data_IF_344354223886
#
_entry.id   IF_344354223886
#
_cell.length_a   1.000
_cell.length_b   1.000
_cell.length_c   1.000
_cell.angle_alpha   90.00
_cell.angle_beta   90.00
_cell.angle_gamma   90.00
#
_symmetry.space_group_name_H-M   'P 1'
#
loop_
_entity.id
_entity.type
_entity.pdbx_description
1 polymer ?
#
# COMPACT_ATOMS: atom_id res chain seq x y z
N UNK A 1 17.71 31.68 -2.97
CA UNK A 1 18.74 30.73 -2.90
C UNK A 1 18.67 29.87 -2.26
N UNK A 2 19.04 28.46 -2.55
CA UNK A 2 18.76 27.28 -1.78
C UNK A 2 20.21 26.27 -2.25
N UNK A 3 20.78 25.83 -0.97
CA UNK A 3 21.62 24.52 -1.60
C UNK A 3 20.96 23.80 -2.19
N UNK A 4 20.95 23.62 -3.52
CA UNK A 4 20.76 22.12 -3.80
C UNK A 4 22.26 21.29 -3.17
N UNK A 5 21.34 20.07 -2.50
CA UNK A 5 22.56 19.11 -2.45
C UNK A 5 22.12 18.26 -2.84
N UNK A 6 22.76 18.32 -4.16
CA UNK A 6 22.73 16.68 -5.14
C UNK A 6 24.20 16.87 -5.79
N UNK A 7 25.21 16.81 -4.97
CA UNK A 7 26.89 15.98 -6.14
C UNK A 7 26.56 14.68 -6.11
N UNK A 8 26.22 13.91 -6.95
CA UNK A 8 27.12 13.18 -7.82
C UNK A 8 26.83 12.23 -8.93
N UNK A 9 27.60 11.79 -9.77
CA UNK A 9 27.74 11.66 -10.85
C UNK A 9 27.61 9.94 -11.72
N UNK A 10 26.14 9.39 -11.04
CA UNK A 10 25.67 7.69 -11.29
C UNK A 10 24.34 7.86 -11.21
N UNK A 11 23.90 8.19 -12.76
CA UNK A 11 22.51 7.83 -13.22
C UNK A 11 21.56 8.44 -12.47
N UNK A 12 21.83 8.75 -11.46
CA UNK A 12 20.62 9.46 -10.35
C UNK A 12 19.83 10.01 -10.35
N UNK A 13 20.00 11.09 -11.76
CA UNK A 13 19.00 11.94 -12.12
C UNK A 13 18.22 11.79 -12.90
N UNK A 14 17.53 11.15 -12.72
CA UNK A 14 16.36 9.83 -13.15
C UNK A 14 15.62 9.11 -12.37
N UNK A 15 15.56 8.94 -11.17
CA UNK A 15 15.26 8.22 -10.03
C UNK A 15 14.46 9.57 -8.64
N UNK A 16 13.67 8.21 -8.31
CA UNK A 16 13.25 9.27 -6.65
C UNK A 16 14.24 9.75 -5.95
N UNK A 17 15.44 8.81 -5.70
CA UNK A 17 16.82 8.90 -4.59
C UNK A 17 17.44 10.26 -4.98
N UNK A 18 16.84 11.54 -6.26
CA UNK A 18 17.61 12.51 -5.99
C UNK A 18 16.83 13.21 -4.57
N UNK A 19 15.81 13.13 -4.14
CA UNK A 19 14.78 13.25 -3.02
C UNK A 19 15.16 12.48 -1.99
N UNK A 20 16.27 11.11 -2.32
CA UNK A 20 15.90 10.33 -0.79
C UNK A 20 16.31 11.36 0.30
N UNK A 21 16.00 10.82 1.34
CA UNK A 21 16.40 11.27 2.64
C UNK A 21 17.47 10.53 3.37
N UNK A 22 18.47 11.43 3.88
CA UNK A 22 19.35 10.83 4.30
C UNK A 22 19.77 11.56 5.90
N UNK A 23 20.61 10.98 6.66
CA UNK A 23 20.77 11.09 7.89
C UNK A 23 21.36 12.58 8.03
N UNK A 24 22.58 13.05 7.15
CA UNK A 24 22.63 14.47 6.69
C UNK A 24 21.96 15.26 6.15
N UNK A 25 20.96 15.44 5.76
CA UNK A 25 19.91 15.91 5.03
C UNK A 25 19.46 17.11 6.26
N UNK A 26 20.00 18.01 5.61
CA UNK A 26 19.18 19.35 6.45
C UNK A 26 18.32 20.17 6.00
N UNK A 27 17.21 19.88 6.50
CA UNK A 27 15.98 20.96 6.18
C UNK A 27 15.86 22.47 6.52
N UNK A 28 15.03 23.22 5.88
CA UNK A 28 14.97 24.74 6.14
C UNK A 28 13.91 24.70 7.63
N UNK A 29 13.89 25.37 8.25
CA UNK A 29 12.79 25.23 9.37
C UNK A 29 12.17 26.18 8.64
N UNK A 30 10.21 24.71 9.32
CA UNK A 30 9.24 24.87 8.63
C UNK A 30 8.69 25.80 9.56
N UNK A 31 7.43 26.77 8.87
CA UNK A 31 6.94 28.11 10.04
C UNK A 31 6.05 26.92 10.48
N UNK A 32 5.25 27.39 11.73
CA UNK A 32 4.33 27.05 12.74
C UNK A 32 3.01 27.21 11.71
N UNK A 33 2.11 25.87 12.18
CA UNK A 33 1.09 25.35 12.11
C UNK A 33 1.25 25.09 10.12
N UNK A 34 2.39 24.56 9.50
CA UNK A 34 2.65 24.14 8.27
C UNK A 34 3.47 22.77 8.53
N UNK A 35 3.69 22.33 7.48
CA UNK A 35 4.12 20.50 7.69
C UNK A 35 4.39 19.75 6.22
N UNK A 36 4.51 18.71 6.57
CA UNK A 36 4.27 17.63 5.27
C UNK A 36 3.06 16.84 5.44
N UNK A 37 3.01 16.50 3.81
CA UNK A 37 2.00 15.66 3.82
C UNK A 37 2.33 14.45 3.05
N UNK A 38 2.14 13.11 3.41
CA UNK A 38 2.54 11.78 2.81
C UNK A 38 1.80 11.79 1.17
N UNK A 39 2.48 10.97 0.76
CA UNK A 39 1.87 10.05 -0.49
C UNK A 39 2.69 9.11 -0.49
N UNK A 40 2.32 7.78 -0.84
CA UNK A 40 2.66 6.33 -1.24
C UNK A 40 3.22 6.60 -3.08
N UNK A 41 4.76 6.21 -2.57
CA UNK A 41 5.18 5.95 -4.49
C UNK A 41 5.16 4.08 -4.05
N UNK A 42 4.22 4.20 -5.34
CA UNK A 42 4.81 2.59 -6.00
C UNK A 42 6.00 2.03 -5.97
N UNK A 43 5.63 0.52 -6.04
CA UNK A 43 6.79 -0.52 -6.29
C UNK A 43 7.09 -0.52 -7.95
N UNK A 44 7.91 -1.02 -7.77
CA UNK A 44 8.80 -1.34 -9.63
C UNK A 44 10.17 -0.13 -10.09
N UNK A 45 10.59 -0.21 -11.24
CA UNK A 45 11.50 0.45 -11.40
C UNK A 45 11.30 1.59 -11.69
N UNK A 46 12.16 2.55 -11.22
CA UNK A 46 12.53 3.87 -11.40
C UNK A 46 12.50 4.20 -13.06
N UNK A 47 11.53 5.39 -13.11
CA UNK A 47 11.35 5.36 -15.01
C UNK A 47 10.86 6.54 -14.56
N UNK A 48 11.34 7.34 -15.97
CA UNK A 48 11.52 9.05 -16.28
C UNK A 48 11.35 9.42 -17.44
N UNK A 49 10.16 10.23 -17.75
CA UNK A 49 9.81 10.92 -19.12
C UNK A 49 11.17 12.04 -18.96
N UNK A 50 11.96 12.37 -20.17
CA UNK A 50 12.37 13.70 -20.18
C UNK A 50 12.17 13.86 -21.52
N UNK A 51 11.64 15.66 -21.63
CA UNK A 51 11.28 16.04 -22.70
C UNK A 51 12.27 17.66 -22.90
N UNK A 52 13.20 17.22 -24.08
CA UNK A 52 14.03 18.21 -24.49
C UNK A 52 13.82 18.64 -26.19
N UNK A 53 13.70 20.01 -26.06
CA UNK A 53 13.51 20.74 -27.69
C UNK A 53 12.20 19.48 -28.01
N UNK A 54 11.10 19.06 -27.72
CA UNK A 54 10.28 18.49 -28.24
C UNK A 54 10.40 16.87 -28.42
N UNK A 55 11.75 16.65 -28.14
CA UNK A 55 11.78 15.24 -28.34
C UNK A 55 11.59 14.47 -26.58
N UNK A 56 10.81 13.43 -26.82
CA UNK A 56 11.22 12.72 -25.53
C UNK A 56 11.63 11.62 -25.77
N UNK A 57 12.39 11.30 -24.33
CA UNK A 57 13.58 10.59 -24.38
C UNK A 57 13.12 9.38 -22.68
N UNK A 58 12.83 8.50 -22.90
CA UNK A 58 12.23 7.28 -21.53
C UNK A 58 13.20 6.92 -21.13
N UNK A 59 13.34 6.59 -20.25
CA UNK A 59 14.39 6.01 -19.15
C UNK A 59 13.81 5.14 -17.93
N UNK A 60 14.57 4.30 -17.66
CA UNK A 60 14.62 3.42 -16.62
C UNK A 60 15.18 3.17 -15.77
N UNK A 61 15.43 2.89 -14.38
CA UNK A 61 16.46 2.82 -13.71
C UNK A 61 17.73 3.46 -13.96
N UNK A 62 17.92 4.84 -14.40
CA UNK A 62 18.77 5.69 -14.67
C UNK A 62 18.88 5.21 -16.66
N UNK A 63 18.83 4.62 -17.16
CA UNK A 63 19.11 4.58 -18.35
C UNK A 63 18.24 4.43 -19.51
N UNK A 64 18.65 5.05 -20.95
CA UNK A 64 17.90 4.60 -21.75
C UNK A 64 16.65 3.38 -22.18
N UNK A 65 15.77 3.08 -21.53
CA UNK A 65 14.80 1.91 -21.74
C UNK A 65 14.15 1.47 -23.42
N UNK A 66 14.45 -0.25 -23.69
CA UNK A 66 13.67 -0.21 -24.82
C UNK A 66 12.62 -1.17 -24.09
N UNK A 67 11.90 -0.95 -23.24
CA UNK A 67 10.71 -1.09 -22.72
C UNK A 67 9.21 -0.88 -23.25
N UNK A 68 8.76 -2.12 -24.55
CA UNK A 68 7.55 -1.46 -25.48
C UNK A 68 6.63 -1.28 -24.56
N UNK A 69 6.17 -1.94 -23.75
CA UNK A 69 4.90 -1.45 -22.98
C UNK A 69 4.89 -0.04 -22.42
N UNK A 70 6.42 0.59 -21.59
CA UNK A 70 6.14 1.78 -21.37
C UNK A 70 6.32 2.90 -22.59
N UNK A 71 7.16 2.24 -23.69
CA UNK A 71 7.09 3.18 -24.76
C UNK A 71 5.76 3.46 -25.33
N UNK A 72 4.58 2.41 -25.41
CA UNK A 72 3.41 2.26 -26.17
C UNK A 72 2.59 3.24 -25.00
N UNK A 73 2.84 2.66 -23.95
CA UNK A 73 2.25 3.85 -23.00
C UNK A 73 2.40 5.36 -22.91
N UNK A 74 3.36 5.86 -22.77
CA UNK A 74 3.90 7.34 -22.73
C UNK A 74 3.53 8.04 -24.56
N UNK A 75 3.48 7.01 -25.21
CA UNK A 75 3.04 7.23 -27.07
C UNK A 75 1.44 7.76 -26.87
N UNK A 76 0.88 7.16 -26.25
CA UNK A 76 -0.78 7.59 -26.16
C UNK A 76 -1.18 8.62 -25.29
N UNK A 77 -0.04 9.19 -24.53
CA UNK A 77 -0.34 10.38 -23.77
C UNK A 77 0.71 11.51 -23.94
N UNK A 78 1.38 11.30 -25.43
CA UNK A 78 2.13 12.07 -26.12
C UNK A 78 2.07 13.45 -25.71
N UNK A 79 0.97 13.90 -26.37
CA UNK A 79 0.71 15.51 -26.55
C UNK A 79 0.31 15.79 -25.05
N UNK A 80 -0.11 15.11 -24.39
CA UNK A 80 -0.34 15.71 -22.54
C UNK A 80 1.46 16.02 -22.05
N UNK A 81 2.11 14.70 -22.36
CA UNK A 81 3.63 14.80 -21.72
C UNK A 81 4.01 16.60 -22.28
N UNK A 82 4.17 16.40 -23.66
CA UNK A 82 4.53 17.63 -24.67
C UNK A 82 4.00 19.13 -24.01
N UNK A 83 2.64 19.24 -23.74
CA UNK A 83 2.10 20.04 -23.47
C UNK A 83 2.14 20.66 -22.08
N UNK A 84 2.75 19.96 -21.04
CA UNK A 84 3.05 19.74 -19.67
C UNK A 84 4.25 20.50 -19.45
N UNK A 85 5.63 19.55 -20.54
CA UNK A 85 6.41 20.30 -20.14
C UNK A 85 7.09 21.86 -21.21
N UNK A 86 6.47 22.09 -22.30
CA UNK A 86 6.01 23.30 -22.94
C UNK A 86 5.94 24.60 -21.71
N UNK A 87 4.80 24.01 -20.62
CA UNK A 87 4.38 25.05 -19.91
C UNK A 87 4.90 25.33 -18.70
N UNK A 88 5.90 24.13 -18.09
CA UNK A 88 7.31 23.96 -17.77
C UNK A 88 8.69 24.80 -17.90
N UNK A 89 8.83 24.68 -19.04
CA UNK A 89 9.47 25.31 -19.86
C UNK A 89 10.28 26.48 -20.05
N UNK A 90 10.54 27.70 -19.51
CA UNK A 90 10.79 28.95 -19.74
C UNK A 90 11.61 29.12 -21.32
N UNK A 91 12.21 28.60 -21.43
CA UNK A 91 13.29 28.24 -22.80
C UNK A 91 13.35 27.06 -23.23
N UNK A 92 13.34 27.01 -24.75
CA UNK A 92 13.64 25.78 -25.28
C UNK A 92 14.69 24.87 -25.26
N UNK A 93 15.69 25.32 -24.87
CA UNK A 93 16.55 24.22 -24.17
C UNK A 93 16.52 23.94 -22.64
N UNK A 94 15.52 24.26 -21.96
CA UNK A 94 15.08 23.96 -21.16
C UNK A 94 14.85 22.55 -20.85
N UNK A 95 15.32 21.24 -20.07
CA UNK A 95 15.13 20.12 -19.75
C UNK A 95 14.43 19.90 -19.22
N UNK A 96 13.00 19.04 -18.89
CA UNK A 96 11.98 18.80 -18.02
C UNK A 96 11.76 17.14 -17.86
N UNK A 97 11.61 17.10 -16.62
CA UNK A 97 11.78 14.99 -16.39
C UNK A 97 10.89 15.02 -15.57
N UNK A 98 9.58 13.78 -15.86
CA UNK A 98 8.69 13.29 -15.05
C UNK A 98 9.53 12.06 -14.45
N UNK A 99 9.37 12.27 -13.44
CA UNK A 99 10.28 11.42 -12.30
C UNK A 99 9.66 10.15 -11.21
N UNK A 100 9.35 9.13 -11.50
CA UNK A 100 8.75 8.21 -11.06
C UNK A 100 8.70 6.92 -11.08
N UNK A 101 7.54 6.05 -10.77
CA UNK A 101 7.44 4.45 -10.60
C UNK A 101 6.88 4.23 -12.06
N UNK A 102 7.40 2.67 -13.05
CA UNK A 102 6.69 2.45 -14.07
C UNK A 102 6.16 0.86 -12.93
N UNK A 103 4.63 0.76 -13.20
CA UNK A 103 4.08 -0.29 -12.56
C UNK A 103 3.45 -1.42 -13.53
N UNK A 104 4.05 -2.54 -13.67
CA UNK A 104 3.26 -3.76 -14.67
C UNK A 104 3.35 -4.43 -13.87
N UNK A 105 2.31 -4.65 -13.40
CA UNK A 105 1.78 -6.20 -12.60
C UNK A 105 1.55 -7.04 -13.98
N UNK A 106 2.09 -8.37 -13.63
CA UNK A 106 1.62 -9.85 -14.44
C UNK A 106 0.25 -9.65 -13.86
N UNK A 107 -1.08 -10.58 -14.77
CA UNK A 107 -2.16 -10.39 -14.46
C UNK A 107 -3.10 -9.08 -14.54
N UNK A 108 -3.70 -9.37 -15.62
CA UNK A 108 -5.36 -8.31 -15.83
C UNK A 108 -5.14 -6.76 -15.66
N UNK A 109 -4.40 -5.89 -14.72
CA UNK A 109 -4.39 -4.81 -14.71
C UNK A 109 -3.68 -3.90 -15.67
N UNK A 110 -4.14 -3.08 -16.04
CA UNK A 110 -3.52 -1.69 -17.23
C UNK A 110 -2.21 -1.35 -16.73
N UNK A 111 -1.35 -1.29 -17.48
CA UNK A 111 0.03 -0.79 -17.12
C UNK A 111 0.23 0.42 -16.84
N UNK A 112 0.89 1.43 -15.63
CA UNK A 112 0.89 2.68 -15.32
C UNK A 112 1.99 3.20 -15.17
N UNK A 113 2.26 4.47 -15.47
CA UNK A 113 3.33 5.22 -15.07
C UNK A 113 2.71 6.16 -14.33
N UNK A 114 3.15 6.57 -13.23
CA UNK A 114 2.82 7.35 -11.93
C UNK A 114 4.62 8.26 -11.66
N UNK A 115 4.49 9.76 -12.52
CA UNK A 115 5.48 10.93 -11.77
C UNK A 115 4.89 10.69 -10.38
N UNK A 116 6.12 11.42 -9.52
CA UNK A 116 6.14 12.21 -8.51
C UNK A 116 6.88 13.59 -8.43
N UNK A 117 8.05 13.20 -8.78
CA UNK A 117 8.68 14.76 -9.08
C UNK A 117 8.91 14.88 -10.26
N UNK A 118 9.25 16.23 -10.53
CA UNK A 118 9.62 17.29 -11.69
C UNK A 118 10.42 17.56 -11.67
N UNK A 119 11.42 17.46 -12.29
CA UNK A 119 12.99 18.15 -11.77
C UNK A 119 13.43 18.67 -13.33
N UNK A 120 13.52 20.10 -13.61
CA UNK A 120 13.97 20.78 -14.73
C UNK A 120 15.08 21.61 -14.44
N UNK A 121 15.76 21.28 -15.48
CA UNK A 121 17.05 21.71 -16.00
C UNK A 121 16.97 23.14 -16.59
N UNK A 122 17.09 24.29 -16.03
CA UNK A 122 17.34 25.86 -16.69
C UNK A 122 18.56 25.88 -17.45
N UNK A 123 18.43 26.16 -18.63
CA UNK A 123 19.15 26.41 -19.68
C UNK A 123 20.54 27.51 -18.94
N UNK A 124 20.27 27.83 -18.00
CA UNK A 124 21.15 28.72 -17.29
C UNK A 124 22.41 27.74 -16.15
N UNK A 125 21.88 26.68 -16.34
CA UNK A 125 22.50 25.81 -15.20
C UNK A 125 21.87 25.58 -13.95
N UNK A 126 20.85 26.32 -13.65
CA UNK A 126 20.08 25.80 -12.63
C UNK A 126 19.48 24.86 -12.52
N UNK A 127 18.76 23.64 -11.42
CA UNK A 127 17.87 22.59 -11.38
C UNK A 127 16.68 22.90 -10.63
N UNK A 128 15.60 22.74 -10.94
CA UNK A 128 14.25 22.79 -9.97
C UNK A 128 13.91 21.58 -9.84
N UNK A 129 13.13 21.22 -8.29
CA UNK A 129 12.81 20.08 -8.33
C UNK A 129 11.36 20.41 -7.71
N UNK A 130 10.36 19.85 -8.08
CA UNK A 130 9.10 20.17 -7.53
C UNK A 130 8.09 19.15 -7.65
N UNK A 131 6.89 18.81 -6.83
CA UNK A 131 6.05 17.60 -6.87
C UNK A 131 5.39 17.84 -8.44
N UNK A 132 5.06 16.43 -8.73
CA UNK A 132 4.13 16.07 -10.18
C UNK A 132 2.85 16.30 -9.44
N UNK A 133 2.46 17.16 -10.30
CA UNK A 133 0.77 17.29 -10.16
C UNK A 133 0.26 16.42 -10.76
N UNK A 134 -1.16 15.78 -10.56
CA UNK A 134 -1.39 14.18 -10.76
C UNK A 134 -1.86 13.96 -12.33
N UNK A 135 -2.56 15.52 -12.84
CA UNK A 135 -3.08 15.59 -14.04
C UNK A 135 -2.35 15.35 -15.58
N UNK A 136 -1.14 14.47 -15.69
CA UNK A 136 -0.44 13.93 -16.86
C UNK A 136 -0.76 13.18 -17.36
N UNK A 137 -0.72 11.97 -16.18
CA UNK A 137 -1.03 10.28 -16.80
C UNK A 137 -2.03 10.09 -16.15
N UNK A 138 -3.63 10.51 -16.51
CA UNK A 138 -4.62 10.43 -16.12
C UNK A 138 -5.06 8.60 -15.97
N UNK A 139 -5.38 8.33 -14.66
CA UNK A 139 -6.40 6.82 -14.29
C UNK A 139 -7.07 7.43 -13.40
N UNK A 140 -8.03 6.65 -13.87
CA UNK A 140 -9.36 6.89 -12.52
C UNK A 140 -8.79 6.08 -10.97
N UNK A 141 -7.80 5.35 -10.50
CA UNK A 141 -7.48 4.71 -9.60
C UNK A 141 -6.89 6.06 -8.88
N UNK A 142 -6.62 7.02 -9.45
CA UNK A 142 -5.83 8.35 -8.83
C UNK A 142 -6.11 8.51 -7.37
N UNK A 143 -7.27 8.09 -6.80
CA UNK A 143 -7.59 8.38 -5.52
C UNK A 143 -7.52 7.15 -4.17
N UNK A 144 -6.81 6.44 -4.55
CA UNK A 144 -7.04 5.28 -3.82
C UNK A 144 -5.43 5.42 -3.16
N UNK A 145 -4.23 6.13 -3.35
CA UNK A 145 -3.10 5.92 -2.83
C UNK A 145 -2.57 7.10 -2.46
N UNK A 146 -3.18 8.31 -2.05
CA UNK A 146 -2.82 9.28 -0.87
C UNK A 146 -3.20 8.75 0.41
N UNK A 147 -1.74 8.39 1.20
CA UNK A 147 -1.79 8.54 2.16
C UNK A 147 -1.82 9.99 3.14
N UNK A 148 -3.20 9.87 3.65
CA UNK A 148 -3.24 11.43 4.69
C UNK A 148 -2.43 11.65 5.79
N UNK A 149 -1.27 11.12 6.18
CA UNK A 149 -0.19 11.47 6.98
C UNK A 149 0.44 12.83 6.79
N UNK A 150 0.19 13.33 8.16
CA UNK A 150 0.30 14.97 8.42
C UNK A 150 1.82 14.98 9.40
N UNK A 151 3.01 15.65 8.72
CA UNK A 151 3.84 16.01 9.41
C UNK A 151 3.69 17.59 10.37
N UNK A 152 3.21 17.54 11.35
CA UNK A 152 3.71 19.35 11.53
C UNK A 152 5.08 20.19 12.01
N UNK A 153 4.99 21.11 11.86
CA UNK A 153 6.12 21.56 11.86
C UNK A 153 7.19 21.94 13.22
N UNK A 154 6.02 21.32 14.55
CA UNK A 154 6.41 21.58 16.01
C UNK A 154 7.46 19.64 15.97
N UNK A 155 7.06 19.23 15.35
CA UNK A 155 7.50 17.52 15.29
C UNK A 155 8.80 17.61 14.74
N UNK A 156 9.13 18.09 13.70
CA UNK A 156 10.26 18.45 12.71
C UNK A 156 11.32 18.83 14.05
N UNK A 157 11.31 20.50 14.55
CA UNK A 157 12.03 20.99 15.83
C UNK A 157 12.50 19.64 16.18
N UNK A 158 12.11 18.48 16.77
CA UNK A 158 12.90 17.50 17.95
C UNK A 158 14.16 16.39 16.90
N UNK A 159 14.15 16.74 15.34
CA UNK A 159 15.00 15.90 14.99
C UNK A 159 14.54 15.62 13.47
N UNK A 160 14.39 16.02 12.43
CA UNK A 160 13.37 16.24 11.50
C UNK A 160 13.73 14.39 10.51
N UNK A 161 14.87 14.29 10.65
CA UNK A 161 15.06 12.90 10.43
C UNK A 161 14.71 11.83 11.08
N UNK A 162 14.46 11.89 12.60
CA UNK A 162 13.55 10.75 13.46
C UNK A 162 12.27 11.12 13.22
N UNK A 163 11.65 11.96 13.08
CA UNK A 163 10.65 12.66 12.74
C UNK A 163 10.09 11.90 11.36
N UNK A 164 10.64 12.33 10.10
CA UNK A 164 10.32 11.41 8.53
C UNK A 164 10.57 9.92 8.57
N UNK A 165 11.34 9.15 9.51
CA UNK A 165 11.68 7.84 9.74
C UNK A 165 10.36 7.03 10.43
N UNK A 166 10.02 7.62 11.69
CA UNK A 166 9.21 7.43 12.43
C UNK A 166 7.62 7.08 11.87
N UNK A 167 7.33 8.11 11.22
CA UNK A 167 5.46 8.66 10.86
C UNK A 167 5.97 7.21 9.34
N UNK A 168 6.86 7.65 8.77
CA UNK A 168 6.96 6.76 7.81
C UNK A 168 6.96 4.97 7.76
N UNK A 169 7.36 4.66 9.22
CA UNK A 169 7.42 3.50 9.73
C UNK A 169 6.01 3.33 10.11
N UNK A 170 5.31 4.23 10.79
CA UNK A 170 3.84 4.28 11.48
C UNK A 170 3.11 4.17 10.16
N UNK A 171 3.36 4.75 9.01
CA UNK A 171 2.08 4.69 8.05
C UNK A 171 2.39 3.45 6.85
N UNK A 172 3.60 2.96 6.54
CA UNK A 172 3.81 1.59 6.48
C UNK A 172 3.30 0.65 7.29
N UNK A 173 3.42 0.45 9.04
CA UNK A 173 2.73 -0.71 10.05
C UNK A 173 1.22 -0.50 9.62
N UNK A 174 0.64 0.64 9.84
CA UNK A 174 -0.94 0.87 9.82
C UNK A 174 -1.54 0.51 7.95
N UNK A 175 -0.53 0.71 6.79
CA UNK A 175 -1.06 0.47 5.48
C UNK A 175 -0.70 -1.41 5.94
N UNK A 176 0.43 -1.95 6.11
CA UNK A 176 0.72 -3.33 6.33
C UNK A 176 -0.23 -3.81 7.74
N UNK A 177 -1.17 -3.22 8.32
CA UNK A 177 -1.87 -3.88 9.25
C UNK A 177 -3.22 -3.88 8.38
N UNK A 178 -3.17 -3.43 7.07
CA UNK A 178 -4.34 -3.42 5.56
C UNK A 178 -4.28 -5.03 5.06
N UNK A 179 -4.61 -5.66 4.90
CA UNK A 179 -4.15 -7.33 4.70
C UNK A 179 -5.20 -6.85 3.31
N UNK A 180 -5.85 -5.92 2.99
CA UNK A 180 -6.57 -5.81 1.62
C UNK A 180 -5.80 -5.32 0.38
N UNK A 181 -4.54 -5.30 0.25
CA UNK A 181 -3.99 -4.39 -0.97
C UNK A 181 -3.46 -5.82 -1.26
N UNK A 182 -4.07 -6.31 -2.79
CA UNK A 182 -3.61 -7.20 -3.18
C UNK A 182 -1.90 -7.47 -3.44
N UNK A 183 -1.37 -8.72 -3.35
CA UNK A 183 -0.18 -8.91 -3.83
C UNK A 183 1.22 -7.69 -3.96
N UNK A 184 1.98 -8.09 -3.18
CA UNK A 184 2.97 -7.30 -2.23
C UNK A 184 2.18 -6.01 -1.87
N UNK A 185 2.60 -5.31 -0.82
CA UNK A 185 2.76 -3.75 -0.67
C UNK A 185 3.36 -2.96 -1.99
N UNK A 186 2.51 -2.71 -2.57
CA UNK A 186 2.68 -2.14 -4.06
C UNK A 186 3.65 -0.89 -3.84
N UNK A 187 4.21 -0.44 -3.05
CA UNK A 187 5.17 0.69 -2.02
C UNK A 187 6.73 0.21 -2.03
N UNK A 188 7.27 1.36 -3.11
CA UNK A 188 8.56 1.64 -2.45
C UNK A 188 9.25 2.37 -1.96
N UNK A 189 8.28 3.34 -0.54
CA UNK A 189 8.55 4.50 -0.03
C UNK A 189 7.20 5.34 0.06
N UNK A 190 7.82 6.44 1.14
CA UNK A 190 6.62 7.71 1.20
C UNK A 190 7.38 8.73 0.45
N UNK A 191 6.74 9.61 -0.60
CA UNK A 191 6.97 11.10 -0.50
C UNK A 191 6.28 12.10 0.63
N UNK A 192 6.80 12.85 1.10
CA UNK A 192 6.38 14.02 1.61
C UNK A 192 6.58 15.27 0.75
N UNK A 193 5.42 15.60 0.62
CA UNK A 193 5.53 16.78 0.06
C UNK A 193 5.18 18.11 1.05
N UNK A 194 6.07 19.11 1.12
CA UNK A 194 5.63 20.54 1.92
C UNK A 194 4.27 21.01 1.47
N UNK A 195 3.82 21.48 2.96
CA UNK A 195 2.27 22.05 2.92
C UNK A 195 2.52 23.63 2.07
N UNK A 196 3.67 24.14 2.05
CA UNK A 196 4.43 25.69 1.71
C UNK A 196 5.51 24.94 0.44
N UNK A 197 5.34 25.68 -0.62
CA UNK A 197 5.79 26.54 -1.52
C UNK A 197 7.33 26.62 -1.03
N UNK A 198 8.40 26.02 -2.40
CA UNK A 198 9.62 26.49 -1.78
C UNK A 198 10.42 25.61 -0.82
N UNK A 199 9.87 24.57 -0.09
CA UNK A 199 10.46 24.02 0.83
C UNK A 199 10.48 22.75 0.04
N UNK A 200 12.01 21.61 0.30
CA UNK A 200 11.90 20.52 -0.73
C UNK A 200 11.24 19.37 -0.59
N UNK A 201 11.12 18.47 -1.42
CA UNK A 201 10.44 17.46 -1.13
C UNK A 201 11.52 15.89 -0.62
N UNK A 202 10.49 14.93 0.11
CA UNK A 202 11.71 14.56 1.06
C UNK A 202 10.67 12.93 1.15
N UNK A 203 11.84 12.02 -0.10
CA UNK A 203 11.33 10.47 -0.26
C UNK A 203 12.35 9.81 0.99
N UNK A 204 11.33 8.80 1.51
CA UNK A 204 11.75 7.61 2.47
C UNK A 204 11.37 6.19 1.68
N UNK A 205 12.66 6.15 1.42
CA UNK A 205 12.48 4.53 0.67
C UNK A 205 12.34 3.77 1.53
N UNK A 206 11.96 2.90 1.32
CA UNK A 206 11.49 1.21 1.96
C UNK A 206 12.60 0.30 1.62
N UNK A 207 14.08 0.47 1.94
CA UNK A 207 15.27 0.32 1.78
C UNK A 207 15.19 -1.74 1.27
N UNK A 208 15.10 -2.16 0.26
CA UNK A 208 15.47 -3.61 0.16
C UNK A 208 14.48 -4.66 1.01
N UNK A 209 14.20 -5.10 -0.48
CA UNK A 209 12.94 -6.67 -0.43
C UNK A 209 12.03 -6.30 0.77
N UNK A 210 10.83 -6.15 0.65
CA UNK A 210 9.97 -6.16 2.00
C UNK A 210 9.19 -7.55 1.10
N UNK A 211 9.95 -8.58 1.74
CA UNK A 211 9.03 -9.91 1.96
C UNK A 211 9.70 -9.81 3.05
N UNK A 212 8.08 -9.91 3.49
CA UNK A 212 7.75 -10.26 4.85
C UNK A 212 8.43 -11.36 5.90
N UNK A 213 9.85 -11.90 5.02
CA UNK A 213 10.57 -12.86 5.83
C UNK A 213 11.70 -12.20 6.16
N UNK A 214 12.37 -11.18 6.48
CA UNK A 214 13.46 -10.44 6.53
C UNK A 214 13.34 -9.05 7.54
N UNK A 215 13.41 -9.53 8.69
CA UNK A 215 13.56 -8.45 10.00
C UNK A 215 15.30 -7.57 9.17
N UNK A 216 14.77 -6.60 8.74
CA UNK A 216 15.41 -5.53 8.72
C UNK A 216 15.14 -4.91 9.77
N UNK A 217 16.05 -5.08 11.45
CA UNK A 217 15.94 -4.44 12.12
C UNK A 217 17.09 -3.15 11.46
N UNK A 218 16.43 -2.45 11.29
CA UNK A 218 16.81 -0.74 10.87
C UNK A 218 17.47 -0.30 11.93
N UNK A 219 18.87 -0.59 12.30
CA UNK A 219 19.54 0.15 12.87
C UNK A 219 19.94 1.71 13.05
N UNK A 220 18.58 2.38 13.58
CA UNK A 220 18.61 3.90 13.30
C UNK A 220 18.51 4.07 14.86
N UNK A 221 19.71 4.69 15.54
CA UNK A 221 19.41 4.99 17.17
C UNK A 221 18.54 6.34 17.17
N UNK A 222 16.95 5.43 17.47
CA UNK A 222 16.99 5.67 19.16
C UNK A 222 15.99 4.72 20.01
N UNK A 223 16.59 4.27 21.35
CA UNK A 223 15.75 3.09 22.05
C UNK A 223 14.70 3.69 22.86
N UNK A 224 14.34 5.24 22.31
CA UNK A 224 13.58 5.86 23.38
C UNK A 224 11.49 6.00 22.53
N UNK A 225 11.42 5.53 21.61
CA UNK A 225 10.44 5.87 20.82
C UNK A 225 9.81 4.77 21.59
N UNK A 226 8.51 5.20 22.45
CA UNK A 226 7.61 4.22 23.20
C UNK A 226 6.39 3.38 22.26
N UNK A 227 6.12 4.24 20.70
CA UNK A 227 5.92 3.93 19.87
C UNK A 227 6.33 2.44 19.37
N UNK A 228 7.61 2.69 18.60
CA UNK A 228 7.91 1.71 18.40
C UNK A 228 8.27 0.20 19.07
N UNK A 229 8.70 0.50 20.60
CA UNK A 229 8.62 -0.40 21.01
C UNK A 229 7.78 -1.13 21.61
N UNK A 230 6.18 -1.02 21.84
CA UNK A 230 4.98 -1.32 21.73
C UNK A 230 4.97 -2.52 20.36
N UNK A 231 5.25 -1.88 19.16
CA UNK A 231 5.34 -2.73 17.57
C UNK A 231 6.47 -3.84 17.72
N UNK A 232 7.11 -3.62 18.15
CA UNK A 232 8.17 -4.40 18.28
C UNK A 232 8.07 -5.56 19.36
N UNK A 233 7.31 -5.18 20.24
CA UNK A 233 7.01 -6.68 21.50
C UNK A 233 5.78 -7.23 20.99
N UNK A 234 4.66 -6.42 19.97
CA UNK A 234 3.69 -7.28 19.08
C UNK A 234 4.26 -8.34 18.42
N UNK A 235 5.60 -7.70 17.48
CA UNK A 235 6.08 -8.56 15.96
C UNK A 235 6.78 -9.54 16.90
N UNK A 236 7.49 -9.54 18.30
CA UNK A 236 8.44 -10.45 19.04
C UNK A 236 7.37 -11.56 19.22
N UNK A 237 6.05 -11.10 19.97
CA UNK A 237 5.15 -12.00 20.62
C UNK A 237 4.35 -12.96 19.17
N UNK A 238 4.42 -12.15 18.41
CA UNK A 238 4.02 -12.76 16.72
C UNK A 238 4.25 -13.93 16.55
N UNK A 239 5.99 -13.78 16.64
CA UNK A 239 7.29 -14.27 15.81
C UNK A 239 7.06 -15.81 16.72
N UNK A 240 6.85 -15.46 18.36
CA UNK A 240 7.10 -16.65 19.14
C UNK A 240 5.43 -17.49 19.20
N UNK A 241 4.99 -16.82 19.03
CA UNK A 241 3.46 -17.52 18.80
C UNK A 241 3.54 -18.91 17.38
N UNK A 242 4.32 -18.16 16.22
CA UNK A 242 4.23 -18.65 15.07
C UNK A 242 5.21 -19.89 15.30
N UNK A 243 6.27 -19.44 16.17
CA UNK A 243 6.94 -20.71 16.72
C UNK A 243 6.57 -21.76 17.57
N UNK A 244 5.29 -21.65 18.19
CA UNK A 244 4.83 -22.23 19.16
C UNK A 244 3.59 -22.97 17.97
N UNK A 245 3.02 -22.73 16.91
CA UNK A 245 2.41 -23.40 15.72
C UNK A 245 3.01 -24.14 15.02
N UNK A 246 4.10 -24.02 15.00
CA UNK A 246 5.15 -24.86 14.15
C UNK A 246 5.65 -25.50 14.85
N UNK A 247 5.84 -26.09 16.65
CA UNK A 247 6.09 -26.62 17.27
C UNK A 247 8.37 -26.45 16.89
N UNK A 248 8.12 -25.42 17.06
CA UNK A 248 9.76 -24.35 17.06
C UNK A 248 9.84 -24.28 18.37
N UNK A 249 9.19 -23.85 19.22
CA UNK A 249 8.78 -23.60 20.67
C UNK A 249 8.27 -24.10 21.44
N UNK A 250 8.84 -24.88 22.72
CA UNK A 250 8.14 -25.69 23.56
C UNK A 250 7.38 -25.07 24.71
N UNK A 251 6.14 -23.76 23.80
CA UNK A 251 5.39 -23.29 25.48
C UNK A 251 3.80 -23.48 24.63
N UNK A 252 2.85 -23.61 25.67
CA UNK A 252 1.65 -24.34 25.62
C UNK A 252 1.31 -22.63 24.54
N UNK A 253 0.72 -23.23 23.68
CA UNK A 253 -0.35 -21.98 22.85
C UNK A 253 -1.05 -20.80 23.07
N UNK A 254 -2.00 -21.28 24.30
CA UNK A 254 -2.76 -20.64 25.00
C UNK A 254 -1.32 -19.54 26.26
N UNK A 255 -0.44 -19.58 26.23
CA UNK A 255 0.65 -19.14 26.96
C UNK A 255 0.89 -17.88 26.27
N UNK A 256 1.45 -18.65 25.05
CA UNK A 256 1.90 -17.96 23.46
C UNK A 256 0.94 -16.84 22.99
N UNK A 257 -0.83 -17.05 22.88
CA UNK A 257 -1.65 -16.53 22.72
C UNK A 257 -1.66 -14.55 23.56
N UNK A 258 -1.88 -15.23 24.34
CA UNK A 258 -2.10 -14.79 25.68
C UNK A 258 -0.75 -13.59 26.10
N UNK A 259 0.60 -13.69 25.53
CA UNK A 259 1.70 -13.03 25.71
C UNK A 259 1.43 -12.05 24.77
N UNK A 260 0.90 -12.53 23.20
CA UNK A 260 0.36 -11.59 21.53
C UNK A 260 -0.67 -10.74 22.65
N UNK A 261 -1.73 -11.22 23.25
CA UNK A 261 -2.79 -10.39 23.43
C UNK A 261 -2.51 -9.04 24.48
N UNK A 262 -1.53 -9.38 25.41
CA UNK A 262 -0.73 -8.70 26.40
C UNK A 262 0.11 -7.30 25.57
N UNK A 263 0.65 -8.09 24.73
CA UNK A 263 1.64 -6.90 23.70
C UNK A 263 0.80 -6.04 22.87
N UNK A 264 -0.19 -6.91 22.27
CA UNK A 264 -1.75 -6.00 21.88
C UNK A 264 -1.66 -4.65 22.59
N UNK A 265 -2.22 -4.83 23.69
CA UNK A 265 -3.36 -4.21 24.82
C UNK A 265 -2.07 -3.20 25.27
N UNK A 266 -1.05 -3.34 25.27
CA UNK A 266 0.13 -2.27 25.84
C UNK A 266 0.00 -1.11 24.45
N UNK A 267 -0.49 -1.41 23.61
CA UNK A 267 -0.12 0.10 22.61
C UNK A 267 -0.68 0.86 22.74
N UNK A 268 -0.49 2.12 23.08
CA UNK A 268 -0.87 3.48 23.49
C UNK A 268 -2.41 4.07 23.05
N UNK A 269 -2.59 4.09 21.86
CA UNK A 269 -3.76 4.38 20.96
C UNK A 269 -4.94 3.22 21.00
N UNK A 270 -6.10 3.63 20.71
CA UNK A 270 -7.15 2.52 20.84
C UNK A 270 -7.38 1.65 19.17
N UNK A 271 -7.13 2.85 18.24
CA UNK A 271 -6.96 2.58 17.02
C UNK A 271 -5.70 1.98 16.63
N UNK A 272 -4.39 2.26 17.12
CA UNK A 272 -3.43 1.17 16.37
C UNK A 272 -3.48 -0.35 16.92
N UNK A 273 -4.55 -0.26 18.48
CA UNK A 273 -4.52 -1.47 19.11
C UNK A 273 -5.61 -2.61 18.14
N UNK A 274 -6.42 -1.51 17.79
CA UNK A 274 -7.53 -2.11 16.54
C UNK A 274 -6.49 -2.94 15.65
N UNK A 275 -5.99 -1.81 14.90
CA UNK A 275 -4.99 -2.46 13.66
C UNK A 275 -4.21 -3.24 13.75
N UNK A 276 -3.43 -3.47 14.53
CA UNK A 276 -2.48 -4.51 14.85
C UNK A 276 -3.47 -5.59 15.62
N UNK A 277 -4.34 -5.84 16.54
CA UNK A 277 -5.18 -6.77 16.69
C UNK A 277 -5.41 -7.80 14.95
N UNK A 278 -6.21 -6.67 14.08
CA UNK A 278 -6.38 -7.42 12.86
C UNK A 278 -5.13 -7.86 11.84
N UNK A 279 -4.22 -7.08 12.48
CA UNK A 279 -2.82 -7.35 11.40
C UNK A 279 -2.60 -8.89 12.03
N UNK A 280 -2.48 -9.15 13.06
CA UNK A 280 -1.99 -10.25 13.60
C UNK A 280 -3.26 -11.62 13.37
N UNK A 281 -4.49 -11.18 13.43
CA UNK A 281 -5.36 -12.34 13.00
C UNK A 281 -5.34 -12.34 11.67
N UNK A 282 -5.31 -11.39 10.52
CA UNK A 282 -4.96 -12.11 9.00
C UNK A 282 -4.35 -12.79 8.89
N UNK A 283 -2.85 -12.45 9.64
CA UNK A 283 -1.45 -13.43 9.29
C UNK A 283 -1.84 -14.91 10.03
N UNK A 284 -2.81 -14.91 10.99
CA UNK A 284 -3.00 -16.43 11.76
C UNK A 284 -4.24 -16.72 11.27
N UNK A 285 -5.28 -16.15 10.21
CA UNK A 285 -6.58 -17.21 9.60
C UNK A 285 -6.24 -18.00 9.27
N UNK A 286 -4.91 -18.62 8.50
CA UNK A 286 -4.57 -19.54 7.78
C UNK A 286 -4.17 -20.53 8.81
N UNK A 287 -3.73 -20.11 9.82
CA UNK A 287 -3.17 -21.00 11.13
C UNK A 287 -4.43 -21.59 11.90
N UNK A 288 -4.60 -22.79 12.15
CA UNK A 288 -5.44 -23.88 13.14
C UNK A 288 -6.18 -23.14 14.24
N UNK A 289 -6.50 -21.36 14.36
CA UNK A 289 -6.19 -20.95 15.51
C UNK A 289 -7.72 -20.31 15.26
N UNK A 290 -8.72 -20.30 16.60
CA UNK A 290 -9.51 -19.25 16.47
C UNK A 290 -9.48 -18.19 17.48
N UNK A 291 -9.55 -16.88 17.17
CA UNK A 291 -9.44 -16.18 17.41
C UNK A 291 -10.23 -15.52 18.35
N UNK A 292 -11.50 -16.03 18.62
CA UNK A 292 -12.85 -15.69 19.54
C UNK A 292 -12.13 -16.89 20.91
N UNK A 293 -11.64 -17.79 20.82
CA UNK A 293 -11.55 -18.70 21.63
C UNK A 293 -10.53 -19.00 22.05
N UNK A 294 -9.63 -18.56 21.32
CA UNK A 294 -7.93 -18.39 21.84
C UNK A 294 -7.10 -20.21 21.45
N UNK A 295 -7.98 -20.84 20.57
CA UNK A 295 -8.31 -22.04 21.01
C UNK A 295 -7.30 -22.73 19.28
N UNK A 296 -6.18 -23.79 19.57
CA UNK A 296 -6.28 -24.72 18.32
C UNK A 296 -7.64 -25.26 17.80
N UNK A 297 -8.46 -25.09 16.51
CA UNK A 297 -9.00 -25.66 16.28
C UNK A 297 -9.00 -26.60 14.48
N UNK A 298 -9.13 -27.83 14.51
CA UNK A 298 -8.86 -27.85 12.53
C UNK A 298 -10.12 -27.49 11.67
N UNK A 299 -9.30 -26.79 10.77
CA UNK A 299 -10.24 -25.94 10.15
C UNK A 299 -10.72 -27.23 8.80
N UNK A 300 -11.99 -27.30 8.42
CA UNK A 300 -12.03 -27.64 7.06
C UNK A 300 -12.14 -26.98 6.12
N UNK A 301 -12.15 -27.44 5.09
CA UNK A 301 -12.06 -26.76 3.70
C UNK A 301 -13.32 -25.87 2.95
N UNK A 302 -14.82 -26.91 3.17
CA UNK A 302 -15.87 -26.87 2.75
C UNK A 302 -16.83 -27.42 3.98
N UNK A 303 -17.71 -26.73 3.91
CA UNK A 303 -18.92 -26.83 5.28
C UNK A 303 -19.58 -28.23 4.53
N UNK A 304 -20.31 -29.10 5.89
CA UNK A 304 -21.24 -30.08 5.12
C UNK A 304 -22.59 -29.79 5.46
N UNK A 305 -22.76 -28.73 5.68
CA UNK A 305 -24.30 -28.02 6.21
C UNK A 305 -24.53 -27.53 4.94
N UNK A 306 -26.14 -27.37 5.00
CA UNK A 306 -26.80 -26.45 4.15
C UNK A 306 -26.97 -24.79 4.54
N UNK A 307 -26.11 -25.09 5.54
CA UNK A 307 -25.91 -23.22 5.95
C UNK A 307 -24.74 -23.12 6.61
N UNK A 308 -24.23 -21.69 6.47
CA UNK A 308 -23.30 -21.55 7.14
C UNK A 308 -23.33 -19.99 7.71
N UNK A 309 -22.96 -19.33 8.68
CA UNK A 309 -22.76 -17.78 8.85
C UNK A 309 -21.36 -17.72 8.62
N UNK A 310 -21.34 -15.96 7.87
CA UNK A 310 -19.97 -15.43 8.33
C UNK A 310 -19.14 -15.51 9.42
N UNK A 311 -19.50 -15.74 10.18
CA UNK A 311 -18.91 -15.99 11.53
C UNK A 311 -18.05 -17.66 11.52
N UNK A 312 -19.47 -18.73 10.90
CA UNK A 312 -18.69 -19.96 11.48
C UNK A 312 -17.80 -20.08 10.18
N UNK A 313 -17.68 -19.40 8.80
CA UNK A 313 -16.87 -19.49 7.81
C UNK A 313 -15.01 -19.33 8.82
N UNK A 314 -15.14 -18.47 9.24
CA UNK A 314 -13.49 -18.05 10.00
C UNK A 314 -13.07 -18.52 11.27
N UNK A 315 -14.44 -19.35 11.93
CA UNK A 315 -14.09 -20.27 12.98
C UNK A 315 -13.72 -21.66 12.20
N UNK A 316 -14.77 -21.97 11.78
CA UNK A 316 -14.58 -23.41 11.26
C UNK A 316 -14.06 -23.80 10.05
N UNK A 317 -13.86 -22.78 9.20
CA UNK A 317 -13.17 -23.15 8.27
C UNK A 317 -12.21 -22.52 7.46
N UNK A 318 -11.29 -23.05 6.18
CA UNK A 318 -10.40 -22.58 5.75
C UNK A 318 -10.02 -21.76 5.06
N UNK A 319 -11.70 -21.26 4.64
CA UNK A 319 -12.23 -20.47 3.64
C UNK A 319 -11.17 -18.44 4.33
N UNK A 320 -10.74 -18.35 3.19
CA UNK A 320 -9.95 -16.76 4.01
C UNK A 320 -10.60 -15.91 4.10
N UNK A 321 -12.21 -15.80 3.50
CA UNK A 321 -13.03 -14.83 2.94
C UNK A 321 -14.48 -14.92 2.40
N UNK A 322 -14.69 -14.25 1.84
CA UNK A 322 -16.20 -14.46 1.00
C UNK A 322 -15.94 -13.07 0.06
N UNK A 323 -16.79 -13.69 -1.10
CA UNK A 323 -17.11 -12.05 -2.36
C UNK A 323 -18.27 -11.24 -1.58
N UNK A 324 -18.01 -10.11 -1.77
CA UNK A 324 -19.55 -9.25 -1.67
C UNK A 324 -19.65 -9.15 -3.70
N UNK A 325 -21.04 -9.23 -3.65
CA UNK A 325 -21.83 -8.87 -5.12
C UNK A 325 -22.77 -7.65 -5.05
N UNK A 326 -22.39 -7.16 -5.63
CA UNK A 326 -23.64 -5.75 -5.66
C UNK A 326 -24.28 -5.76 -7.68
N UNK A 327 -25.24 -5.63 -7.73
CA UNK A 327 -26.25 -5.68 -8.90
C UNK A 327 -26.59 -4.01 -8.70
N UNK A 328 -27.07 -3.02 -9.75
CA UNK A 328 -27.43 -1.84 -10.13
C UNK A 328 -29.30 -2.29 -10.04
N UNK A 329 -30.10 -1.96 -9.25
CA UNK A 329 -31.49 -2.09 -9.33
C UNK A 329 -32.31 -1.26 -10.49
N UNK A 330 -31.11 -0.22 -11.36
CA UNK A 330 -31.60 0.44 -12.27
C UNK A 330 -31.74 -0.12 -13.73
N UNK A 331 -31.15 -1.60 -13.95
CA UNK A 331 -30.83 -2.27 -14.54
C UNK A 331 -30.85 -3.62 -14.70
N UNK A 332 -32.38 -4.50 -14.55
CA UNK A 332 -32.72 -5.52 -14.49
C UNK A 332 -31.68 -6.43 -15.22
N UNK A 333 -31.39 -7.38 -15.27
CA UNK A 333 -30.95 -7.77 -16.30
C UNK A 333 -29.04 -8.05 -16.70
N UNK A 334 -28.87 -7.19 -16.50
CA UNK A 334 -27.22 -6.27 -16.68
C UNK A 334 -26.14 -7.12 -15.79
N UNK A 335 -25.33 -7.31 -16.15
CA UNK A 335 -24.27 -8.40 -15.51
C UNK A 335 -23.41 -7.44 -14.27
N UNK A 336 -23.18 -8.18 -13.21
CA UNK A 336 -22.52 -7.41 -11.91
C UNK A 336 -22.25 -6.68 -11.94
N UNK A 337 -22.51 -5.52 -11.05
CA UNK A 337 -21.78 -4.04 -11.40
C UNK A 337 -20.47 -3.95 -10.69
N UNK A 338 -20.59 -4.83 -9.57
CA UNK A 338 -19.59 -4.85 -8.42
C UNK A 338 -19.64 -6.31 -7.97
N UNK A 339 -18.21 -6.93 -7.72
CA UNK A 339 -17.14 -7.20 -6.92
C UNK A 339 -16.24 -7.72 -6.38
N UNK A 340 -16.07 -7.47 -4.93
CA UNK A 340 -15.24 -7.36 -4.40
C UNK A 340 -14.65 -8.98 -3.45
N UNK A 341 -13.28 -9.14 -3.26
CA UNK A 341 -13.28 -10.16 -2.44
C UNK A 341 -12.63 -9.56 -0.64
N UNK A 342 -14.06 -10.44 0.46
CA UNK A 342 -13.60 -9.45 1.46
C UNK A 342 -12.89 -10.60 2.20
N UNK A 343 -11.82 -10.26 3.02
CA UNK A 343 -11.54 -11.41 4.16
C UNK A 343 -12.59 -10.88 5.34
N UNK A 344 -12.97 -12.50 5.90
CA UNK A 344 -13.80 -12.96 6.87
C UNK A 344 -13.53 -11.71 8.20
N UNK A 345 -13.88 -10.58 7.99
CA UNK A 345 -13.73 -9.49 9.11
C UNK A 345 -14.86 -8.26 9.66
N UNK A 346 -15.89 -8.58 8.86
CA UNK A 346 -16.91 -7.96 8.78
C UNK A 346 -17.90 -8.53 10.60
N UNK A 347 -17.15 -7.52 11.06
CA UNK A 347 -18.34 -7.79 12.43
C UNK A 347 -19.49 -7.25 12.63
N UNK A 348 -20.15 -6.26 11.68
CA UNK A 348 -21.42 -6.21 11.91
C UNK A 348 -22.50 -7.22 11.26
N UNK A 349 -21.68 -7.70 10.02
CA UNK A 349 -22.37 -8.91 9.45
C UNK A 349 -22.45 -10.62 9.79
N UNK A 350 -21.44 -10.54 11.00
CA UNK A 350 -21.11 -12.26 11.31
C UNK A 350 -22.25 -13.23 11.43
N UNK A 351 -23.61 -12.49 11.81
CA UNK A 351 -24.73 -13.23 11.43
C UNK A 351 -25.70 -13.44 10.50
N UNK A 352 -24.87 -13.10 9.04
CA UNK A 352 -25.31 -13.78 8.31
C UNK A 352 -25.22 -14.31 7.29
N UNK A 353 -26.47 -15.41 6.94
CA UNK A 353 -26.21 -16.76 6.83
C UNK A 353 -26.61 -16.97 5.47
N UNK A 354 -25.65 -17.69 4.86
CA UNK A 354 -25.62 -18.18 3.73
C UNK A 354 -26.11 -19.48 3.73
N UNK A 355 -26.91 -19.70 2.37
CA UNK A 355 -27.20 -20.96 2.05
C UNK A 355 -26.37 -21.78 1.27
N UNK A 356 -26.11 -23.39 1.09
CA UNK A 356 -25.62 -23.51 -0.21
C UNK A 356 -26.36 -23.70 -1.16
N UNK A 357 -25.78 -23.43 -2.21
CA UNK A 357 -26.65 -23.18 -3.55
C UNK A 357 -25.71 -23.50 -4.79
N UNK A 358 -26.08 -24.03 -6.17
CA UNK A 358 -25.37 -23.97 -7.52
C UNK A 358 -24.46 -22.58 -7.87
N UNK A 359 -22.91 -23.33 -7.96
CA UNK A 359 -21.69 -22.18 -8.09
C UNK A 359 -22.42 -20.96 -8.30
N UNK A 360 -22.27 -19.82 -7.75
CA UNK A 360 -22.23 -18.61 -8.41
C UNK A 360 -21.08 -17.81 -8.86
N UNK A 361 -20.75 -18.10 -10.36
CA UNK A 361 -19.67 -17.50 -10.79
C UNK A 361 -19.32 -15.94 -10.45
N UNK A 362 -17.68 -16.34 -10.56
CA UNK A 362 -17.26 -14.80 -10.18
C UNK A 362 -16.73 -14.35 -11.78
N UNK A 363 -16.74 -13.23 -12.18
CA UNK A 363 -16.35 -12.77 -13.67
C UNK A 363 -14.76 -13.16 -13.36
N UNK A 364 -14.46 -13.25 -14.27
CA UNK A 364 -12.76 -13.48 -14.06
C UNK A 364 -12.05 -14.74 -13.31
N UNK A 365 -13.27 -15.73 -12.76
CA UNK A 365 -12.38 -16.78 -11.86
C UNK A 365 -13.10 -17.97 -12.62
N UNK A 366 -12.70 -19.31 -13.00
CA UNK A 366 -12.76 -20.55 -13.12
C UNK A 366 -13.80 -21.42 -12.47
N UNK A 367 -13.34 -20.85 -11.18
CA UNK A 367 -14.29 -21.58 -10.66
C UNK A 367 -15.72 -20.74 -9.46
N UNK A 368 -16.62 -21.41 -9.39
CA UNK A 368 -17.92 -20.63 -8.48
C UNK A 368 -17.69 -20.72 -6.95
N UNK A 369 -18.78 -19.40 -6.08
CA UNK A 369 -19.12 -19.60 -4.81
C UNK A 369 -20.02 -20.83 -4.82
N UNK A 370 -19.97 -21.22 -3.75
CA UNK A 370 -20.87 -22.26 -3.65
C UNK A 370 -21.73 -22.22 -2.24
N UNK A 371 -21.77 -21.08 -1.78
CA UNK A 371 -22.57 -20.42 -0.82
C UNK A 371 -23.20 -19.29 -0.91
N UNK A 372 -24.50 -18.65 -0.72
CA UNK A 372 -24.68 -17.29 -1.12
C UNK A 372 -25.85 -16.80 -0.03
N UNK A 373 -25.75 -15.47 0.40
CA UNK A 373 -27.07 -15.49 1.15
C UNK A 373 -27.85 -14.64 0.30
N UNK A 374 -29.05 -14.26 0.83
CA UNK A 374 -30.40 -13.35 0.88
C UNK A 374 -29.48 -12.17 -0.21
N UNK A 375 -30.39 -11.61 -1.32
CA UNK A 375 -30.02 -9.87 -1.39
C UNK A 375 -30.80 -9.50 -0.32
N UNK A 376 -29.95 -8.41 -0.34
CA UNK A 376 -30.07 -7.30 0.22
C UNK A 376 -29.75 -6.03 -0.18
N UNK A 377 -31.14 -5.35 0.52
CA UNK A 377 -31.23 -4.33 -0.54
C UNK A 377 -30.60 -2.92 0.02
N UNK A 378 -29.55 -1.59 -0.52
CA UNK A 378 -29.08 -0.58 0.59
C UNK A 378 -29.47 0.17 -0.62
N UNK A 379 -29.12 1.69 -0.14
CA UNK A 379 -29.58 3.23 -0.59
C UNK A 379 -28.77 3.06 -2.38
N UNK A 380 -27.42 2.26 -2.47
CA UNK A 380 -26.74 1.96 -3.47
C UNK A 380 -27.35 0.52 -4.16
N UNK A 381 -28.31 0.11 -4.17
CA UNK A 381 -28.83 -0.96 -4.87
C UNK A 381 -28.49 -2.46 -3.96
N UNK A 382 -28.76 -3.25 -4.89
CA UNK A 382 -28.87 -4.66 -3.61
C UNK A 382 -27.30 -5.83 -3.76
N UNK A 383 -27.34 -6.04 -3.08
CA UNK A 383 -26.30 -6.52 -3.08
C UNK A 383 -26.52 -8.24 -2.10
N UNK A 384 -25.25 -9.10 -2.25
CA UNK A 384 -25.25 -9.93 -1.31
C UNK A 384 -23.57 -11.12 -1.01
N UNK A 385 -23.44 -12.06 -0.08
CA UNK A 385 -22.60 -12.37 -0.18
C UNK A 385 -22.40 -13.80 -0.66
N UNK A 386 -20.93 -14.12 -1.20
CA UNK A 386 -20.99 -15.31 -1.79
C UNK A 386 -19.81 -15.96 -0.99
N UNK A 387 -19.38 -17.15 -0.65
CA UNK A 387 -18.40 -18.14 -0.17
C UNK A 387 -18.04 -19.52 -0.68
N UNK A 388 -17.10 -19.77 -0.66
CA UNK A 388 -16.40 -21.12 -0.66
C UNK A 388 -16.36 -21.07 -2.61
N UNK A 389 -15.62 -19.99 -2.85
CA UNK A 389 -15.30 -20.09 -4.17
C UNK A 389 -13.58 -19.80 -4.26
N UNK A 390 -13.37 -19.45 -5.37
CA UNK A 390 -12.07 -18.91 -5.98
C UNK A 390 -11.78 -17.51 -4.87
N UNK A 391 -10.89 -18.34 -3.81
CA UNK A 391 -10.28 -17.18 -3.41
C UNK A 391 -9.32 -16.09 -4.17
N UNK A 392 -8.92 -14.73 -4.06
CA UNK A 392 -8.21 -14.45 -4.65
C UNK A 392 -6.99 -14.66 -4.07
N UNK A 393 -6.73 -15.98 -4.63
CA UNK A 393 -5.23 -16.67 -4.55
C UNK A 393 -3.74 -15.61 -4.86
N UNK A 394 -3.27 -15.29 -4.25
CA UNK A 394 -2.10 -14.51 -4.33
C UNK A 394 -1.27 -15.90 -5.82
N UNK A 395 -1.57 -15.68 -6.88
CA UNK A 395 -0.97 -15.88 -7.31
C UNK A 395 0.88 -16.08 -7.35
N UNK A 396 1.61 -17.05 -7.26
CA UNK A 396 2.78 -16.43 -7.06
C UNK A 396 3.71 -16.85 -7.69
#
# INVERSE_FOLDING_TARGET
MHPTILNDSSGDGYSLNLVAFNDSTTLPPMPAGQGYISQNVLFGPDAAVEVKNGKITLYMMGEITLNSAFHKFVRRQERAVLTAAEKLATNVSDIVVFIGKWYHVDYDINPLFRPYIIRIDRSNGQTEVQPSKANIFWTDEENEYLAYEEIEAEKLASGPADVFRAESERAIRRFMSYPFTSGFYSWSGFLWHPTVAGYPVVYVPLGGVISHRKKHLWKGGDQNDQYLKTYRAVDTALGDFKSVLSGDLDIPVSTAFSQLQVAIKAMPNEEDRADMHDYVIALLGDQRFDETTGSLKEKIELPLGESITLKEIQVQTKAKGYWIIQRDDDRPGELQSYCAFLYGRHQEDQDILLHRCSPVCIEGFDEGCSYASDWISSEYGQFRYVAFGPERALSW
#
